data_IF_469264435477
#
_entry.id   IF_469264435477
#
_cell.length_a   1.000
_cell.length_b   1.000
_cell.length_c   1.000
_cell.angle_alpha   90.00
_cell.angle_beta   90.00
_cell.angle_gamma   90.00
#
_symmetry.space_group_name_H-M   'P 1'
#
loop_
_entity.id
_entity.type
_entity.pdbx_description
1 polymer ?
#
# COMPACT_ATOMS: atom_id res chain seq x y z
N UNK A 1 22.80 -35.05 53.17
CA UNK A 1 23.61 -33.95 52.45
C UNK A 1 23.11 -32.51 52.47
N UNK A 2 23.95 -31.99 52.71
CA UNK A 2 23.58 -30.31 52.74
C UNK A 2 23.31 -29.70 50.85
N UNK A 3 21.92 -29.63 50.90
CA UNK A 3 21.33 -29.24 49.37
C UNK A 3 21.81 -27.93 49.01
N UNK A 4 22.96 -27.38 48.04
CA UNK A 4 23.40 -26.23 48.10
C UNK A 4 22.89 -25.55 46.93
N UNK A 5 21.54 -24.67 48.17
CA UNK A 5 21.07 -24.17 47.65
C UNK A 5 20.65 -22.60 46.59
N UNK A 6 22.14 -22.52 46.50
CA UNK A 6 23.05 -21.38 45.34
C UNK A 6 23.72 -22.12 44.20
N UNK A 7 23.25 -23.65 44.22
CA UNK A 7 23.44 -24.17 42.42
C UNK A 7 22.15 -24.89 42.08
N UNK A 8 21.17 -24.66 43.14
CA UNK A 8 19.52 -25.04 42.78
C UNK A 8 19.48 -24.11 41.86
N UNK A 9 19.90 -22.80 42.97
CA UNK A 9 19.17 -21.04 41.71
C UNK A 9 19.82 -21.08 40.80
N UNK A 10 21.30 -21.19 40.65
CA UNK A 10 21.86 -21.06 38.85
C UNK A 10 21.25 -22.03 38.31
N UNK A 11 20.79 -23.38 38.43
CA UNK A 11 20.65 -24.31 37.51
C UNK A 11 18.75 -23.79 36.92
N UNK A 12 18.06 -23.59 38.07
CA UNK A 12 16.78 -22.77 37.69
C UNK A 12 16.90 -21.41 36.76
N UNK A 13 17.98 -20.44 37.00
CA UNK A 13 18.02 -19.33 36.40
C UNK A 13 18.49 -19.81 34.82
N UNK A 14 19.41 -20.98 34.80
CA UNK A 14 19.67 -21.37 33.36
C UNK A 14 18.17 -22.00 32.70
N UNK A 15 18.05 -22.65 33.36
CA UNK A 15 16.77 -23.16 32.93
C UNK A 15 15.45 -22.20 32.24
N UNK A 16 15.47 -20.91 32.83
CA UNK A 16 14.72 -20.49 32.38
C UNK A 16 15.40 -19.17 31.35
N UNK A 17 16.74 -19.16 31.57
CA UNK A 17 17.05 -18.36 30.37
C UNK A 17 17.21 -19.31 28.92
N UNK A 18 17.19 -20.14 29.39
CA UNK A 18 17.18 -21.59 27.73
C UNK A 18 15.87 -21.65 27.60
N UNK A 19 14.63 -21.63 28.29
CA UNK A 19 13.38 -21.71 27.90
C UNK A 19 12.70 -20.22 27.40
N UNK A 20 12.85 -19.20 27.58
CA UNK A 20 13.36 -17.87 26.69
C UNK A 20 13.80 -17.98 25.33
N UNK A 21 14.82 -18.45 25.27
CA UNK A 21 16.00 -18.62 24.27
C UNK A 21 14.87 -19.35 23.67
N UNK A 22 14.77 -20.63 23.78
CA UNK A 22 13.90 -21.66 23.11
C UNK A 22 12.66 -21.53 22.26
N UNK A 23 11.85 -20.49 23.15
CA UNK A 23 10.35 -19.85 22.79
C UNK A 23 10.90 -18.49 21.95
N UNK A 24 11.43 -17.72 22.21
CA UNK A 24 12.27 -16.50 20.81
C UNK A 24 12.22 -17.00 19.74
N UNK A 25 12.96 -18.24 19.55
CA UNK A 25 13.83 -18.94 18.43
C UNK A 25 12.38 -19.25 17.27
N UNK A 26 11.41 -19.95 18.81
CA UNK A 26 10.21 -20.62 18.04
C UNK A 26 9.08 -19.71 17.70
N UNK A 27 9.17 -18.31 18.42
CA UNK A 27 8.84 -17.75 17.95
C UNK A 27 8.90 -16.74 16.44
N UNK A 28 10.10 -16.41 16.66
CA UNK A 28 10.48 -16.02 15.68
C UNK A 28 10.37 -17.44 14.32
N UNK A 29 10.94 -18.26 14.31
CA UNK A 29 10.58 -19.31 13.09
C UNK A 29 9.26 -19.03 13.16
N UNK A 30 8.06 -19.58 13.52
CA UNK A 30 6.57 -19.08 13.15
C UNK A 30 6.62 -17.84 12.27
N UNK A 31 6.61 -17.23 13.15
CA UNK A 31 6.20 -15.73 12.37
C UNK A 31 6.92 -15.58 11.30
N UNK A 32 8.31 -15.66 11.20
CA UNK A 32 8.66 -15.76 9.72
C UNK A 32 7.72 -17.45 8.43
N UNK A 33 7.70 -17.80 9.13
CA UNK A 33 6.67 -18.86 8.35
C UNK A 33 5.51 -18.55 7.94
N UNK A 34 5.01 -17.43 8.50
CA UNK A 34 3.39 -17.08 8.78
C UNK A 34 3.27 -15.57 7.97
N UNK A 35 4.72 -15.15 7.42
CA UNK A 35 4.75 -14.01 6.80
C UNK A 35 5.69 -14.09 5.66
N UNK A 36 5.17 -14.71 4.33
CA UNK A 36 5.93 -15.01 2.99
C UNK A 36 6.27 -13.62 2.83
N UNK A 37 8.06 -13.74 2.82
CA UNK A 37 8.48 -12.83 2.36
C UNK A 37 7.67 -12.01 0.78
N UNK A 38 7.31 -10.95 1.66
CA UNK A 38 6.79 -9.61 -0.20
C UNK A 38 8.00 -9.49 -0.83
N UNK A 39 9.09 -9.93 -0.68
CA UNK A 39 10.54 -10.01 -1.48
C UNK A 39 10.82 -11.16 -2.38
N UNK A 40 9.92 -12.25 -1.99
CA UNK A 40 10.04 -13.79 -2.90
C UNK A 40 9.30 -13.43 -3.75
N UNK A 41 10.07 -13.10 -4.78
CA UNK A 41 9.57 -12.88 -6.03
C UNK A 41 9.01 -13.85 -6.40
N UNK A 42 7.59 -14.94 -7.19
CA UNK A 42 7.26 -15.51 -7.98
C UNK A 42 8.01 -15.99 -8.85
N UNK A 43 9.00 -17.12 -8.28
CA UNK A 43 10.24 -17.78 -8.37
C UNK A 43 10.85 -17.83 -10.16
N UNK A 44 11.09 -16.93 -10.97
CA UNK A 44 12.41 -16.97 -11.75
C UNK A 44 13.85 -16.82 -11.68
N UNK A 45 14.26 -17.49 -11.76
CA UNK A 45 15.63 -17.39 -11.97
C UNK A 45 16.49 -16.96 -12.41
N UNK A 46 15.63 -16.36 -14.04
CA UNK A 46 16.43 -15.55 -14.68
C UNK A 46 16.13 -14.33 -14.35
N UNK A 47 15.50 -13.85 -13.44
CA UNK A 47 15.04 -11.93 -13.18
C UNK A 47 15.69 -11.87 -12.11
N UNK A 48 16.35 -12.81 -10.77
CA UNK A 48 17.15 -11.99 -9.76
C UNK A 48 17.86 -11.47 -9.47
N UNK A 49 19.28 -11.36 -10.87
CA UNK A 49 20.58 -11.34 -10.75
C UNK A 49 20.37 -9.65 -11.53
N UNK A 50 18.87 -9.50 -12.61
CA UNK A 50 18.77 -8.46 -13.16
C UNK A 50 18.20 -7.30 -12.51
N UNK A 51 17.51 -8.36 -11.18
CA UNK A 51 16.75 -7.23 -9.71
C UNK A 51 17.08 -6.52 -9.03
N UNK A 52 18.44 -7.41 -8.78
CA UNK A 52 19.18 -6.97 -7.92
C UNK A 52 20.11 -6.32 -8.14
N UNK A 53 20.80 -6.12 -9.71
CA UNK A 53 21.18 -5.12 -10.15
C UNK A 53 20.17 -3.62 -10.64
N UNK A 54 19.29 -3.71 -10.69
CA UNK A 54 18.58 -2.80 -10.97
C UNK A 54 17.86 -1.70 -9.70
N UNK A 55 17.88 -2.71 -8.61
CA UNK A 55 18.05 -2.17 -7.27
C UNK A 55 19.06 -1.34 -6.95
N UNK A 56 20.58 -1.46 -7.50
CA UNK A 56 21.60 -0.63 -7.22
C UNK A 56 21.59 0.39 -8.22
N UNK A 57 20.80 0.55 -9.24
CA UNK A 57 21.04 1.53 -10.58
C UNK A 57 19.53 1.95 -11.20
N UNK A 58 18.52 2.44 -10.27
CA UNK A 58 17.05 2.41 -10.97
C UNK A 58 17.46 3.20 -12.39
N UNK A 59 18.30 4.34 -12.31
CA UNK A 59 17.84 5.52 -12.87
C UNK A 59 18.30 4.92 -14.72
N UNK A 60 18.58 3.82 -14.98
CA UNK A 60 18.85 2.97 -16.38
C UNK A 60 17.30 2.98 -17.04
N UNK A 61 16.17 2.81 -15.76
CA UNK A 61 14.81 2.49 -16.57
C UNK A 61 14.49 4.08 -16.68
N UNK A 62 14.67 4.91 -16.89
CA UNK A 62 14.61 6.17 -17.09
C UNK A 62 15.57 6.45 -18.65
N UNK A 63 16.43 6.18 -18.93
CA UNK A 63 17.04 6.27 -20.18
C UNK A 63 16.87 5.70 -21.39
N UNK A 64 17.68 6.27 -22.59
CA UNK A 64 16.82 6.42 -23.73
C UNK A 64 16.21 4.47 -24.55
N UNK A 65 15.78 4.31 -24.55
CA UNK A 65 15.31 2.68 -24.93
C UNK A 65 14.45 2.01 -23.99
N UNK A 66 14.36 2.25 -22.93
CA UNK A 66 13.37 1.57 -22.21
C UNK A 66 11.72 2.15 -22.65
N UNK A 67 11.04 1.80 -22.25
CA UNK A 67 9.35 2.58 -22.27
C UNK A 67 9.21 3.66 -21.59
N UNK A 68 8.54 4.55 -22.12
CA UNK A 68 7.94 5.91 -21.55
C UNK A 68 7.22 5.79 -20.31
N UNK A 69 6.41 5.23 -20.41
CA UNK A 69 4.98 4.85 -19.94
C UNK A 69 5.51 3.31 -19.23
N UNK A 70 6.15 3.18 -18.13
CA UNK A 70 6.47 2.02 -17.81
C UNK A 70 5.23 1.18 -17.18
N UNK A 71 4.10 1.79 -16.79
CA UNK A 71 3.02 1.27 -16.10
C UNK A 71 2.31 0.80 -17.12
N UNK A 72 1.86 1.30 -18.43
CA UNK A 72 1.00 1.14 -19.23
C UNK A 72 1.69 -0.01 -19.94
N UNK A 73 3.01 -0.23 -20.44
CA UNK A 73 3.81 -1.19 -21.16
C UNK A 73 3.88 -2.37 -20.52
N UNK A 74 3.89 -2.56 -18.88
CA UNK A 74 3.85 -3.54 -18.12
C UNK A 74 2.37 -4.05 -18.00
N UNK A 75 1.10 -3.50 -17.84
CA UNK A 75 -0.18 -4.15 -18.35
C UNK A 75 -0.32 -4.41 -19.47
N UNK A 76 -0.11 -4.01 -20.71
CA UNK A 76 -0.34 -4.28 -21.83
C UNK A 76 0.30 -5.47 -21.74
N UNK A 77 1.69 -5.61 -22.08
CA UNK A 77 2.48 -7.33 -21.69
C UNK A 77 1.62 -8.09 -21.03
N UNK A 78 1.24 -7.87 -19.69
CA UNK A 78 0.47 -8.28 -18.99
C UNK A 78 -0.91 -9.06 -19.76
N UNK A 79 -1.64 -8.28 -20.35
CA UNK A 79 -2.58 -8.03 -21.04
C UNK A 79 -2.01 -9.69 -22.00
N UNK A 80 -1.29 -9.48 -22.95
CA UNK A 80 -0.42 -10.71 -23.75
C UNK A 80 -0.26 -11.34 -23.43
N UNK A 81 0.16 -11.73 -22.13
CA UNK A 81 0.55 -12.88 -21.38
C UNK A 81 -0.34 -13.60 -21.60
N UNK A 82 -1.68 -13.05 -20.56
CA UNK A 82 -3.08 -14.20 -20.35
C UNK A 82 -3.46 -13.97 -21.44
N UNK A 83 -3.72 -13.06 -23.00
CA UNK A 83 -5.07 -13.41 -23.50
C UNK A 83 -4.30 -14.26 -25.03
N UNK A 84 -2.97 -13.60 -25.30
CA UNK A 84 -2.30 -13.73 -26.30
C UNK A 84 -1.44 -15.12 -26.18
N UNK A 85 -0.58 -15.09 -25.37
CA UNK A 85 0.51 -16.32 -25.25
C UNK A 85 -0.48 -17.49 -24.16
N UNK A 86 -1.35 -17.30 -23.74
CA UNK A 86 -2.51 -18.13 -22.77
C UNK A 86 -1.55 -18.04 -21.43
N UNK A 87 -0.78 -17.48 -20.63
CA UNK A 87 -0.24 -17.64 -19.79
C UNK A 87 1.41 -18.21 -20.21
N UNK A 88 1.85 -18.13 -21.45
CA UNK A 88 3.57 -18.56 -21.18
C UNK A 88 4.30 -17.63 -21.04
N UNK A 89 5.19 -18.17 -20.13
CA UNK A 89 5.80 -16.43 -19.34
C UNK A 89 6.77 -17.18 -20.16
N UNK A 90 8.12 -18.04 -21.01
CA UNK A 90 8.84 -18.01 -22.01
C UNK A 90 8.83 -17.40 -23.15
N UNK A 91 7.24 -17.29 -23.64
CA UNK A 91 7.27 -16.35 -24.85
C UNK A 91 7.11 -14.99 -24.64
N UNK A 92 6.51 -14.57 -23.10
CA UNK A 92 6.36 -13.27 -22.87
C UNK A 92 7.90 -12.77 -22.29
N UNK A 93 8.86 -13.83 -22.32
CA UNK A 93 10.45 -13.39 -21.83
C UNK A 93 11.20 -13.26 -23.52
N UNK A 94 10.64 -14.00 -24.54
CA UNK A 94 11.30 -13.85 -25.69
C UNK A 94 11.01 -12.90 -26.43
N UNK A 95 9.59 -12.36 -26.35
CA UNK A 95 9.56 -11.25 -26.64
C UNK A 95 9.97 -9.95 -26.56
N UNK A 96 10.37 -9.77 -24.90
CA UNK A 96 11.58 -9.12 -24.37
C UNK A 96 12.39 -8.96 -25.17
N UNK A 97 13.10 -10.20 -25.14
CA UNK A 97 14.56 -10.09 -25.53
C UNK A 97 14.80 -9.66 -27.01
N UNK A 98 13.63 -10.05 -28.14
CA UNK A 98 13.61 -9.58 -29.58
C UNK A 98 13.47 -8.41 -29.61
N UNK A 99 12.52 -7.31 -28.35
CA UNK A 99 12.15 -5.93 -28.77
C UNK A 99 12.55 -4.84 -28.13
N UNK A 100 13.60 -5.63 -26.80
CA UNK A 100 14.53 -4.63 -26.38
C UNK A 100 16.15 -5.83 -26.02
N UNK A 101 16.62 -5.39 -27.04
CA UNK A 101 18.26 -6.23 -27.48
C UNK A 101 18.70 -5.81 -26.63
N UNK A 102 20.19 -6.77 -25.86
CA UNK A 102 21.26 -6.40 -25.01
C UNK A 102 20.85 -6.74 -23.75
N UNK A 103 21.14 -5.68 -22.44
CA UNK A 103 20.44 -6.42 -21.33
C UNK A 103 19.01 -5.71 -20.69
N UNK A 104 19.00 -4.85 -21.62
CA UNK A 104 17.10 -4.42 -21.33
C UNK A 104 15.75 -5.53 -21.33
N UNK A 105 15.91 -6.05 -22.66
CA UNK A 105 14.83 -7.12 -22.09
C UNK A 105 14.72 -7.94 -21.25
N UNK A 106 16.45 -8.46 -20.36
CA UNK A 106 16.51 -8.97 -19.37
C UNK A 106 15.89 -7.85 -18.08
N UNK A 107 16.61 -6.98 -17.93
CA UNK A 107 15.50 -5.70 -16.89
C UNK A 107 14.27 -5.57 -17.06
N UNK A 108 13.83 -5.84 -18.37
CA UNK A 108 12.03 -5.49 -18.24
C UNK A 108 11.58 -6.75 -17.77
N UNK A 109 12.21 -7.69 -18.40
CA UNK A 109 11.53 -8.98 -17.63
C UNK A 109 11.57 -9.05 -16.10
N UNK A 110 12.43 -8.38 -15.79
CA UNK A 110 12.49 -8.77 -14.16
C UNK A 110 11.50 -7.79 -13.41
N UNK A 111 11.29 -6.45 -14.06
CA UNK A 111 10.54 -5.64 -13.40
C UNK A 111 9.37 -6.61 -13.46
N UNK A 112 8.65 -6.82 -14.67
CA UNK A 112 7.61 -7.82 -14.90
C UNK A 112 7.40 -8.16 -14.12
N UNK A 113 7.88 -9.56 -13.95
CA UNK A 113 8.05 -10.45 -12.63
C UNK A 113 7.86 -9.75 -11.40
N UNK A 114 8.26 -8.64 -10.96
CA UNK A 114 7.93 -8.32 -9.77
C UNK A 114 6.25 -7.41 -9.64
N UNK A 115 6.25 -6.65 -11.19
CA UNK A 115 5.32 -6.05 -11.12
C UNK A 115 3.68 -7.71 -10.97
N UNK A 116 4.20 -8.15 -11.84
CA UNK A 116 2.92 -10.08 -11.20
C UNK A 116 3.14 -10.45 -10.33
N UNK A 117 4.17 -10.27 -9.35
CA UNK A 117 4.28 -10.72 -8.09
C UNK A 117 3.21 -9.68 -7.23
N UNK A 118 3.58 -8.85 -7.74
CA UNK A 118 2.80 -7.48 -6.68
C UNK A 118 1.16 -7.33 -7.14
N UNK A 119 1.10 -7.52 -8.08
CA UNK A 119 -0.23 -8.07 -8.67
C UNK A 119 -1.32 -9.04 -7.84
N UNK A 120 -0.34 -10.20 -7.77
CA UNK A 120 -1.10 -11.70 -7.22
C UNK A 120 -1.32 -10.95 -5.74
N UNK A 121 -0.03 -10.60 -5.01
CA UNK A 121 -0.19 -10.56 -3.96
C UNK A 121 -1.19 -9.14 -3.23
N UNK A 122 -1.61 -8.33 -4.30
CA UNK A 122 -2.43 -7.47 -3.86
C UNK A 122 -4.06 -7.77 -4.09
N UNK A 123 -3.90 -8.43 -5.05
CA UNK A 123 -5.62 -9.45 -4.96
C UNK A 123 -5.42 -10.31 -3.77
N UNK A 124 -4.56 -10.71 -3.26
CA UNK A 124 -4.74 -11.69 -1.89
C UNK A 124 -5.27 -10.53 -0.69
N UNK A 125 -4.21 -9.43 -0.79
CA UNK A 125 -4.61 -8.12 0.34
C UNK A 125 -6.20 -8.18 0.08
N UNK A 126 -6.40 -7.75 -1.45
CA UNK A 126 -8.00 -7.29 -1.71
C UNK A 126 -9.35 -8.17 -1.44
N UNK A 127 -8.89 -9.71 -1.62
CA UNK A 127 -9.97 -10.50 -1.27
C UNK A 127 -10.07 -11.14 -0.04
N UNK A 128 -8.98 -10.63 1.05
CA UNK A 128 -9.28 -10.53 2.39
C UNK A 128 -10.57 -10.12 3.07
N UNK A 129 -11.33 -10.40 3.76
CA UNK A 129 -12.38 -10.20 4.38
C UNK A 129 -12.00 -9.51 5.67
N UNK A 130 -10.98 -10.00 6.37
CA UNK A 130 -10.99 -9.20 7.58
C UNK A 130 -10.06 -8.29 7.83
N UNK A 131 -10.09 -7.28 6.62
CA UNK A 131 -10.01 -6.09 6.39
C UNK A 131 -10.72 -5.22 6.08
N UNK A 132 -10.26 -3.89 6.37
CA UNK A 132 -11.43 -2.86 5.69
C UNK A 132 -11.42 -2.44 4.50
N UNK A 133 -12.12 -1.50 3.97
CA UNK A 133 -11.47 -0.92 2.28
C UNK A 133 -10.03 0.02 2.67
N UNK A 134 -10.19 0.26 3.89
CA UNK A 134 -8.86 1.40 4.16
C UNK A 134 -7.47 0.59 4.84
N UNK A 135 -7.43 -0.19 5.37
CA UNK A 135 -6.33 -0.89 5.76
C UNK A 135 -5.74 -1.96 4.26
N UNK A 136 -6.80 -2.86 3.56
CA UNK A 136 -6.58 -3.41 2.33
C UNK A 136 -5.65 -2.01 1.36
N UNK A 137 -6.38 -0.63 0.91
CA UNK A 137 -5.60 0.53 0.37
C UNK A 137 -4.44 0.58 1.20
N UNK A 138 -4.12 0.72 2.12
CA UNK A 138 -2.72 1.32 2.92
C UNK A 138 -1.88 0.15 3.08
N UNK A 139 -2.45 -1.65 3.22
CA UNK A 139 -2.00 -2.88 2.73
C UNK A 139 -1.10 -2.78 1.82
N UNK A 140 -1.87 -2.41 0.43
CA UNK A 140 -1.68 -2.41 -1.03
C UNK A 140 -0.46 -0.94 -1.13
N UNK A 141 -0.56 -0.18 -0.55
CA UNK A 141 0.56 0.90 -0.83
C UNK A 141 2.29 0.49 -0.36
N UNK A 142 1.68 0.22 0.81
CA UNK A 142 2.86 -0.45 1.62
C UNK A 142 3.48 -1.70 0.47
N UNK A 143 3.04 -2.46 0.11
CA UNK A 143 3.32 -3.85 -0.54
C UNK A 143 3.85 -3.03 -2.01
N UNK A 144 3.56 -1.94 -2.34
CA UNK A 144 3.85 -1.36 -3.64
C UNK A 144 5.63 -0.77 -2.96
N UNK A 145 5.72 -0.10 -1.51
CA UNK A 145 6.64 0.14 -1.21
C UNK A 145 7.82 -0.73 -1.06
N UNK A 146 7.58 -2.11 -0.57
CA UNK A 146 8.38 -2.98 -0.04
C UNK A 146 9.30 -3.88 -1.25
N UNK A 147 8.25 -3.78 -2.45
CA UNK A 147 8.47 -4.68 -3.52
C UNK A 147 9.43 -3.66 -4.60
N UNK A 148 9.11 -2.10 -4.77
CA UNK A 148 9.19 -1.57 -5.79
C UNK A 148 10.36 -0.34 -4.69
N UNK A 149 11.55 -0.36 -4.65
CA UNK A 149 12.16 0.68 -3.75
C UNK A 149 12.65 1.95 -4.55
N UNK A 150 12.22 2.76 -3.84
CA UNK A 150 12.88 4.38 -4.52
C UNK A 150 12.32 4.84 -5.69
N UNK A 151 13.51 4.99 -6.68
CA UNK A 151 13.23 5.71 -8.01
C UNK A 151 12.31 4.62 -8.90
N UNK A 152 12.36 3.39 -8.80
CA UNK A 152 11.64 2.52 -9.12
C UNK A 152 9.78 2.70 -9.26
N UNK A 153 9.61 2.77 -7.50
CA UNK A 153 8.28 2.82 -7.63
C UNK A 153 7.52 4.09 -8.06
N UNK A 154 8.75 5.07 -8.56
CA UNK A 154 7.94 6.39 -8.53
C UNK A 154 7.67 6.23 -10.32
N UNK A 155 8.86 5.68 -10.79
CA UNK A 155 8.48 5.27 -12.26
C UNK A 155 7.04 4.11 -12.73
N UNK A 156 7.00 3.10 -11.92
CA UNK A 156 5.32 2.25 -11.90
C UNK A 156 4.43 2.68 -11.30
N UNK A 157 4.36 3.73 -10.41
CA UNK A 157 3.65 4.21 -9.40
C UNK A 157 3.65 5.68 -9.51
N UNK A 158 3.34 6.36 -10.73
CA UNK A 158 3.79 7.90 -10.29
C UNK A 158 2.69 8.58 -9.39
N UNK A 159 2.73 9.57 -8.31
CA UNK A 159 1.76 10.07 -7.67
C UNK A 159 0.79 10.58 -8.25
N UNK A 160 -0.34 9.96 -8.38
CA UNK A 160 -1.48 10.72 -8.84
C UNK A 160 -2.63 11.81 -7.67
N UNK A 161 -3.16 12.96 -8.41
CA UNK A 161 -3.69 13.85 -7.68
C UNK A 161 -4.93 13.17 -6.53
N UNK A 162 -5.36 12.77 -7.13
CA UNK A 162 -6.32 11.61 -6.63
C UNK A 162 -6.24 10.89 -5.41
N UNK A 163 -4.69 10.05 -5.21
CA UNK A 163 -4.25 9.14 -4.56
C UNK A 163 -5.17 9.67 -3.18
N UNK A 164 -4.36 11.24 -2.16
CA UNK A 164 -4.13 11.52 -0.93
C UNK A 164 -6.16 11.14 -0.86
N UNK A 165 -6.88 12.29 -1.40
CA UNK A 165 -8.46 12.30 -1.53
C UNK A 165 -9.33 10.53 -1.28
N UNK A 166 -8.54 9.60 -1.69
CA UNK A 166 -9.19 8.35 -1.76
C UNK A 166 -8.99 7.63 -0.53
N UNK A 167 -7.60 7.72 0.23
CA UNK A 167 -7.27 7.52 1.34
C UNK A 167 -7.74 8.50 2.60
N UNK A 168 -7.85 9.16 2.22
CA UNK A 168 -8.62 10.33 2.97
C UNK A 168 -10.62 10.26 3.51
N UNK A 169 -11.51 9.19 2.32
CA UNK A 169 -12.51 8.99 2.30
C UNK A 169 -11.98 8.01 2.91
N UNK A 170 -11.54 6.84 2.97
CA UNK A 170 -11.80 5.33 2.93
C UNK A 170 -10.93 5.53 4.56
N UNK A 171 -10.56 6.23 4.84
CA UNK A 171 -9.87 6.19 6.67
C UNK A 171 -11.17 6.96 7.50
N UNK A 172 -12.10 7.95 6.56
CA UNK A 172 -12.96 8.74 7.85
C UNK A 172 -13.97 7.52 7.27
N UNK A 173 -14.31 6.84 6.54
CA UNK A 173 -15.64 5.18 6.69
C UNK A 173 -15.45 4.64 7.77
N UNK A 174 -13.78 3.83 7.31
CA UNK A 174 -12.95 3.19 8.18
C UNK A 174 -13.20 3.45 10.00
N UNK A 175 -12.97 4.86 10.10
CA UNK A 175 -13.07 5.64 11.55
C UNK A 175 -14.70 5.30 12.02
N UNK A 176 -15.45 5.91 10.79
CA UNK A 176 -16.80 5.47 11.62
C UNK A 176 -17.69 4.27 11.62
N UNK A 177 -16.82 3.45 10.76
CA UNK A 177 -17.56 1.82 11.12
C UNK A 177 -16.83 1.52 12.64
N UNK A 178 -16.01 2.33 12.83
CA UNK A 178 -15.26 1.70 14.34
C UNK A 178 -15.70 2.25 15.77
N UNK A 179 -16.22 3.45 14.84
CA UNK A 179 -16.31 4.35 16.39
C UNK A 179 -17.85 4.61 15.71
N UNK A 180 -19.12 3.90 15.68
CA UNK A 180 -20.69 4.68 15.40
C UNK A 180 -21.32 5.75 16.11
N UNK A 181 -20.90 5.47 17.61
CA UNK A 181 -21.16 6.94 18.19
C UNK A 181 -20.44 8.12 18.11
N UNK A 182 -19.67 8.15 17.69
CA UNK A 182 -18.51 9.02 17.51
C UNK A 182 -19.44 10.48 16.94
N UNK A 183 -19.61 11.88 17.28
CA UNK A 183 -20.14 13.19 16.70
C UNK A 183 -19.88 13.50 15.42
N UNK A 184 -20.01 14.39 14.57
CA UNK A 184 -19.57 15.16 13.90
C UNK A 184 -18.05 15.80 14.49
N UNK A 185 -18.04 16.73 15.41
CA UNK A 185 -17.04 17.08 15.92
C UNK A 185 -15.49 16.52 15.82
N UNK A 186 -16.19 15.09 16.44
CA UNK A 186 -15.04 14.30 16.90
C UNK A 186 -14.13 13.40 15.27
N UNK A 187 -15.61 13.28 14.11
CA UNK A 187 -14.73 13.29 12.69
C UNK A 187 -14.38 14.20 12.18
N UNK A 188 -14.75 15.27 12.27
CA UNK A 188 -14.31 16.09 11.82
C UNK A 188 -12.92 16.47 12.11
N UNK A 189 -12.64 16.10 13.36
CA UNK A 189 -10.97 16.74 14.12
C UNK A 189 -10.21 15.24 13.50
N UNK A 190 -10.47 14.35 13.77
CA UNK A 190 -9.77 12.72 12.95
C UNK A 190 -9.45 13.23 11.47
N UNK A 191 -10.83 14.02 10.72
CA UNK A 191 -10.59 14.04 9.72
C UNK A 191 -9.31 15.02 9.32
N UNK A 192 -9.50 16.44 9.72
CA UNK A 192 -8.57 17.19 9.66
C UNK A 192 -7.27 17.02 9.62
N UNK A 193 -6.81 16.14 11.24
CA UNK A 193 -5.59 15.60 11.56
C UNK A 193 -4.80 15.06 10.30
N UNK A 194 -5.30 13.77 10.11
CA UNK A 194 -5.50 12.83 8.82
C UNK A 194 -4.86 13.78 6.98
N UNK A 195 -5.16 14.30 7.23
CA UNK A 195 -5.30 15.49 5.54
C UNK A 195 -3.99 16.47 5.97
N UNK A 196 -4.35 16.90 7.36
CA UNK A 196 -2.45 17.54 7.48
C UNK A 196 -1.56 16.81 7.34
N UNK A 197 -1.66 15.62 7.72
CA UNK A 197 -0.29 14.25 8.24
C UNK A 197 -0.33 13.96 6.39
N UNK A 198 -1.66 13.81 5.27
CA UNK A 198 -1.41 13.34 4.28
C UNK A 198 -0.77 14.28 3.72
N UNK A 199 -0.86 15.38 3.47
CA UNK A 199 -0.76 16.53 2.36
C UNK A 199 0.63 17.31 2.98
N UNK A 200 1.48 17.01 4.43
CA UNK A 200 2.59 18.17 4.33
C UNK A 200 2.82 19.40 4.23
N UNK A 201 4.21 19.44 4.17
CA UNK A 201 4.20 21.26 3.32
C UNK A 201 4.01 21.81 2.54
N UNK A 202 3.07 20.97 1.57
CA UNK A 202 2.89 21.48 -0.31
C UNK A 202 1.36 21.91 0.17
N UNK A 203 1.24 22.21 1.02
CA UNK A 203 -0.49 23.22 1.35
C UNK A 203 -0.96 23.78 -0.13
N UNK A 204 -0.33 24.79 -0.92
CA UNK A 204 -0.88 25.33 -1.89
C UNK A 204 -1.34 24.34 -3.39
N UNK A 205 -0.43 23.03 -4.20
CA UNK A 205 -0.82 22.84 -4.92
C UNK A 205 -2.05 21.78 -4.54
N UNK A 206 -2.57 21.38 -3.58
CA UNK A 206 -3.49 20.45 -2.86
C UNK A 206 -5.12 20.51 -3.60
N UNK A 207 -5.20 22.30 -3.28
CA UNK A 207 -6.53 22.51 -3.54
C UNK A 207 -7.07 22.06 -4.99
N UNK A 208 -6.71 21.77 -6.30
CA UNK A 208 -6.45 21.11 -7.36
C UNK A 208 -6.79 19.70 -7.72
N UNK A 209 -6.65 19.04 -6.33
CA UNK A 209 -6.57 18.10 -6.32
C UNK A 209 -8.39 17.20 -5.75
N UNK A 210 -8.78 18.21 -4.90
CA UNK A 210 -9.62 17.77 -4.15
C UNK A 210 -11.10 18.44 -4.92
N UNK A 211 -12.12 17.00 -5.41
CA UNK A 211 -13.18 17.52 -6.33
C UNK A 211 -14.41 17.80 -5.50
N UNK A 212 -15.18 18.75 -6.12
CA UNK A 212 -16.35 18.94 -5.37
C UNK A 212 -17.18 17.46 -4.88
N UNK A 213 -16.85 16.95 -5.80
CA UNK A 213 -17.41 15.71 -5.12
C UNK A 213 -16.72 14.93 -3.70
N UNK A 214 -15.58 14.96 -3.72
CA UNK A 214 -14.68 14.62 -2.37
C UNK A 214 -15.28 15.50 -1.21
N UNK A 215 -15.64 16.27 -1.56
CA UNK A 215 -15.90 17.40 -0.45
C UNK A 215 -17.34 17.36 0.09
N UNK A 216 -18.16 16.61 -0.62
CA UNK A 216 -19.61 16.37 -0.54
C UNK A 216 -19.55 14.92 0.22
N UNK A 217 -18.92 14.15 -0.39
CA UNK A 217 -18.90 12.62 0.68
C UNK A 217 -18.33 13.11 1.69
N UNK A 218 -17.02 13.75 1.81
CA UNK A 218 -16.50 13.86 3.17
C UNK A 218 -17.54 14.32 4.45
N UNK A 219 -18.48 15.79 4.11
CA UNK A 219 -19.28 16.19 5.01
C UNK A 219 -20.38 14.97 5.04
N UNK A 220 -20.65 13.91 4.05
CA UNK A 220 -21.86 13.70 4.37
C UNK A 220 -21.34 12.39 5.50
N UNK A 221 -20.60 12.12 5.38
CA UNK A 221 -19.71 11.15 6.18
C UNK A 221 -19.41 12.30 7.58
N UNK A 222 -19.08 12.98 8.02
CA UNK A 222 -18.96 13.63 9.33
C UNK A 222 -20.02 13.59 9.73
N UNK A 223 -21.14 14.53 8.98
CA UNK A 223 -22.18 14.76 9.70
C UNK A 223 -23.78 13.75 9.19
N UNK A 224 -23.32 12.63 8.74
CA UNK A 224 -24.43 11.21 8.57
C UNK A 224 -25.59 11.66 9.52
N UNK A 225 -25.46 11.63 11.18
CA UNK A 225 -25.94 11.70 12.07
C UNK A 225 -26.91 12.50 11.94
N UNK A 226 -26.38 14.13 11.96
CA UNK A 226 -27.32 15.28 11.96
C UNK A 226 -28.29 15.16 10.43
N UNK A 227 -27.68 14.68 9.94
CA UNK A 227 -28.82 14.46 8.29
C UNK A 227 -29.73 13.78 8.19
N UNK A 228 -29.41 12.81 9.14
CA UNK A 228 -30.72 11.65 9.15
C UNK A 228 -32.16 12.29 8.84
N UNK A 229 -32.36 13.10 10.24
CA UNK A 229 -33.89 13.42 10.53
C UNK A 229 -34.06 14.77 9.20
N UNK A 230 -33.17 15.21 8.62
CA UNK A 230 -33.48 16.42 7.74
C UNK A 230 -34.49 16.03 6.37
N UNK A 231 -34.92 16.74 5.78
CA UNK A 231 -35.30 16.32 4.58
C UNK A 231 -34.13 16.68 3.58
N UNK A 232 -34.66 16.66 2.16
CA UNK A 232 -33.91 16.28 1.11
C UNK A 232 -32.99 17.66 0.76
N UNK A 233 -34.48 18.66 0.98
CA UNK A 233 -34.05 20.44 0.51
C UNK A 233 -33.45 20.79 1.84
N UNK A 234 -33.22 20.29 2.85
CA UNK A 234 -32.30 20.86 4.06
C UNK A 234 -31.20 20.09 4.14
N UNK A 235 -31.13 18.91 3.54
CA UNK A 235 -30.05 18.06 3.36
C UNK A 235 -28.93 19.15 2.38
N UNK A 236 -29.16 19.38 1.73
CA UNK A 236 -28.88 19.38 0.53
C UNK A 236 -28.27 21.38 0.38
N UNK A 237 -29.12 22.44 1.33
CA UNK A 237 -28.53 23.18 2.04
C UNK A 237 -27.56 23.28 2.91
N UNK A 238 -27.45 22.07 4.41
CA UNK A 238 -26.56 22.05 5.20
C UNK A 238 -25.69 21.25 4.76
N UNK A 239 -25.63 20.67 3.74
CA UNK A 239 -24.12 20.07 3.12
C UNK A 239 -23.27 21.21 2.53
N UNK A 240 -24.45 22.12 1.73
CA UNK A 240 -23.41 23.44 0.74
C UNK A 240 -22.81 24.41 1.57
N UNK A 241 -23.59 24.51 3.23
CA UNK A 241 -22.77 25.44 4.07
C UNK A 241 -22.00 24.89 4.97
N UNK A 242 -21.50 22.99 5.16
CA UNK A 242 -20.65 22.51 5.93
C UNK A 242 -19.25 21.92 5.12
N UNK A 243 -19.62 22.20 3.38
CA UNK A 243 -18.54 22.01 2.59
C UNK A 243 -17.68 23.90 2.67
N UNK A 244 -18.51 24.92 2.58
CA UNK A 244 -17.64 26.05 2.76
C UNK A 244 -17.26 25.82 4.58
N UNK A 245 -17.37 25.91 5.36
CA UNK A 245 -17.20 25.07 6.35
C UNK A 245 -15.85 24.82 6.44
N UNK A 246 -15.70 23.39 6.46
CA UNK A 246 -14.60 22.26 5.94
C UNK A 246 -13.44 22.79 5.60
N UNK A 247 -14.01 23.59 4.09
CA UNK A 247 -13.11 24.42 2.96
C UNK A 247 -12.36 25.47 3.93
N UNK A 248 -12.84 26.40 5.20
CA UNK A 248 -12.04 27.14 5.46
C UNK A 248 -11.54 26.79 7.03
N UNK A 249 -11.65 25.74 7.49
CA UNK A 249 -11.20 25.42 8.82
C UNK A 249 -9.49 24.49 8.48
N UNK A 250 -9.65 24.20 7.12
CA UNK A 250 -8.25 23.66 6.91
C UNK A 250 -6.63 24.77 6.69
N UNK A 251 -7.66 26.07 6.10
CA UNK A 251 -6.46 26.84 5.68
C UNK A 251 -6.13 28.00 7.24
N UNK A 252 -6.94 27.40 8.59
CA UNK A 252 -7.10 28.49 9.63
C UNK A 252 -6.51 27.30 10.73
#
# INVERSE_FOLDING_TARGET
MPTNKKKITILLLITILLSFLLGSLVYILFLKKTNADPKESSFDSRSEIYWKRLQNRPEVLGSVGYPNDLRDFLETLRGKESFLWNGDRDETYRYLLSEFPDERGHILYAVYVAYMNWKEKSKEIESSTSLTSYEKLTAVNRLKEEIFPGVIHQLIFPKHPTTPPTILVSYLEDYIQRNPYSYARERKRIFLRKKEELYQKEKWDIQTWESPNFYRQVVSLIYEREMKEMTEEEKTFYLTSKIEELKSDFWN
#
